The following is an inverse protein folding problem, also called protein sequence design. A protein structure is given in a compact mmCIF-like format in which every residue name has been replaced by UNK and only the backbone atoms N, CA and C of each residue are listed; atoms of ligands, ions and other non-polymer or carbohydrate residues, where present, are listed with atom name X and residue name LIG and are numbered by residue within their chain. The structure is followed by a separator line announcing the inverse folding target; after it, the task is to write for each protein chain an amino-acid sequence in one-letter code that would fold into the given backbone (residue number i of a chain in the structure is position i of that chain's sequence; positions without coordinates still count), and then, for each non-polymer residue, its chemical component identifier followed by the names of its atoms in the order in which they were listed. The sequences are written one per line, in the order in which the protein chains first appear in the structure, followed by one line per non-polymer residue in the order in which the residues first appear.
data_IF_220820549979
#
_entry.id   IF_220820549979
#
_cell.length_a   1.000
_cell.length_b   1.000
_cell.length_c   1.000
_cell.angle_alpha   90.00
_cell.angle_beta   90.00
_cell.angle_gamma   90.00
#
_symmetry.space_group_name_H-M   'P 1'
#
loop_
_entity.id
_entity.type
_entity.pdbx_description
1 polymer ?
#
# COMPACT_ATOMS: atom_id res chain seq x y z
N UNK A 1 -41.65 -37.46 -19.81
CA UNK A 1 -43.01 -37.02 -20.28
C UNK A 1 -44.01 -37.99 -19.33
N UNK A 2 -44.58 -37.38 -18.60
CA UNK A 2 -45.98 -37.64 -17.58
C UNK A 2 -46.20 -36.85 -16.95
N UNK A 3 -47.75 -36.65 -16.75
CA UNK A 3 -48.79 -36.03 -15.78
C UNK A 3 -49.13 -36.58 -14.56
N UNK A 4 -49.77 -35.73 -13.70
CA UNK A 4 -49.88 -34.14 -13.20
C UNK A 4 -49.94 -34.01 -12.04
N UNK A 5 -50.09 -32.44 -11.58
CA UNK A 5 -50.24 -31.85 -10.30
C UNK A 5 -51.23 -32.30 -8.98
N UNK A 6 -51.10 -32.37 -8.55
CA UNK A 6 -52.08 -32.89 -7.04
C UNK A 6 -52.02 -31.40 -6.46
N UNK A 7 -52.98 -30.85 -5.57
CA UNK A 7 -53.07 -29.91 -4.53
C UNK A 7 -52.80 -30.62 -3.55
N UNK A 8 -51.96 -29.78 -2.25
CA UNK A 8 -52.14 -30.27 -0.89
C UNK A 8 -52.37 -28.94 -0.13
N UNK A 9 -52.89 -28.63 1.82
CA UNK A 9 -53.42 -27.97 2.14
C UNK A 9 -52.56 -27.55 3.21
N UNK A 10 -52.30 -26.85 3.71
CA UNK A 10 -52.11 -26.30 4.98
C UNK A 10 -52.01 -24.49 5.04
N UNK A 11 -53.68 -24.44 5.70
CA UNK A 11 -53.59 -24.72 7.30
C UNK A 11 -52.62 -23.83 8.34
N UNK A 12 -52.63 -22.59 8.44
CA UNK A 12 -52.33 -21.58 9.55
C UNK A 12 -52.70 -21.99 11.30
N UNK A 13 -51.79 -21.19 11.79
CA UNK A 13 -52.50 -21.00 12.91
C UNK A 13 -52.40 -19.18 13.56
N UNK A 14 -53.34 -18.58 13.07
CA UNK A 14 -53.67 -17.05 13.37
C UNK A 14 -53.61 -16.88 14.93
N UNK A 15 -52.66 -15.94 15.72
CA UNK A 15 -53.08 -15.62 16.64
C UNK A 15 -52.92 -13.49 16.42
N UNK A 16 -53.99 -13.31 16.24
CA UNK A 16 -54.72 -11.99 17.02
C UNK A 16 -54.26 -11.22 17.61
N UNK A 17 -53.66 -9.61 17.51
CA UNK A 17 -53.90 -8.09 17.97
C UNK A 17 -52.81 -8.16 19.40
N UNK A 18 -52.39 -6.92 19.24
CA UNK A 18 -51.70 -5.73 19.66
C UNK A 18 -51.39 -4.72 19.53
N UNK A 19 -51.98 -3.89 19.55
CA UNK A 19 -51.33 -2.47 18.91
C UNK A 19 -51.04 -1.72 19.93
N UNK A 20 -49.20 -1.11 20.05
CA UNK A 20 -48.75 -0.05 20.40
C UNK A 20 -47.70 0.21 19.58
N UNK A 21 -47.82 1.42 19.39
CA UNK A 21 -46.48 2.05 19.11
C UNK A 21 -45.46 2.11 19.96
N UNK A 22 -44.07 1.63 20.01
CA UNK A 22 -43.00 2.46 20.82
C UNK A 22 -41.72 2.77 19.96
N UNK A 23 -41.29 3.70 19.80
CA UNK A 23 -39.93 4.28 18.89
C UNK A 23 -38.91 3.70 19.67
N UNK A 24 -37.92 2.87 19.08
CA UNK A 24 -36.83 2.64 19.54
C UNK A 24 -35.84 2.20 18.75
N UNK A 25 -34.48 3.55 19.07
CA UNK A 25 -33.75 3.15 18.19
C UNK A 25 -32.66 2.23 18.18
N UNK A 26 -32.49 0.90 16.72
CA UNK A 26 -31.76 0.57 16.30
C UNK A 26 -30.67 0.73 15.49
N UNK A 27 -30.18 2.11 15.24
CA UNK A 27 -28.82 2.73 14.74
C UNK A 27 -27.58 2.47 15.83
N UNK A 28 -27.41 1.06 15.66
CA UNK A 28 -26.12 0.78 15.73
C UNK A 28 -25.05 1.50 15.97
N UNK A 29 -24.09 2.18 16.34
CA UNK A 29 -23.02 3.29 15.72
C UNK A 29 -21.74 2.32 15.49
N UNK A 30 -21.95 2.16 14.22
CA UNK A 30 -20.58 1.72 13.08
C UNK A 30 -19.57 2.49 13.10
N UNK A 31 -19.58 3.75 13.18
CA UNK A 31 -18.73 4.62 13.68
C UNK A 31 -17.89 4.62 15.05
N UNK A 32 -18.90 3.89 16.35
CA UNK A 32 -17.73 3.57 17.90
C UNK A 32 -17.05 2.19 17.07
N UNK A 33 -17.62 1.40 16.69
CA UNK A 33 -16.86 0.15 16.33
C UNK A 33 -15.64 0.72 15.53
N UNK A 34 -15.08 1.35 14.18
CA UNK A 34 -14.14 1.78 13.55
C UNK A 34 -13.35 2.27 14.49
N UNK A 35 -13.85 3.54 15.83
CA UNK A 35 -12.88 4.40 16.10
C UNK A 35 -12.70 3.31 17.35
N UNK A 36 -13.01 2.11 18.13
CA UNK A 36 -12.87 1.33 18.87
C UNK A 36 -11.53 0.63 18.25
N UNK A 37 -11.40 0.07 17.01
CA UNK A 37 -10.53 -0.56 16.12
C UNK A 37 -9.64 0.20 16.01
N UNK A 38 -9.12 1.63 15.99
CA UNK A 38 -8.37 2.53 15.60
C UNK A 38 -8.03 2.45 16.94
N UNK A 39 -8.15 2.62 17.92
CA UNK A 39 -8.05 3.04 18.97
C UNK A 39 -6.96 1.68 19.31
N UNK A 40 -7.45 0.59 19.73
CA UNK A 40 -6.93 -0.57 20.04
C UNK A 40 -5.76 -0.58 18.74
N UNK A 41 -5.88 -0.41 17.67
CA UNK A 41 -4.42 -1.00 16.87
C UNK A 41 -3.49 0.63 17.27
N UNK A 42 -3.73 1.81 17.72
CA UNK A 42 -3.04 2.45 18.02
C UNK A 42 -2.43 2.40 19.35
N UNK A 43 -3.08 1.63 20.43
CA UNK A 43 -2.62 1.18 22.11
C UNK A 43 -1.51 -0.20 21.37
N UNK A 44 -1.86 -0.89 20.53
CA UNK A 44 -0.88 -2.19 20.22
C UNK A 44 0.58 -1.57 19.58
N UNK A 45 0.27 -0.42 19.26
CA UNK A 45 1.67 -0.31 18.70
C UNK A 45 2.19 1.24 19.71
N UNK A 46 1.96 1.90 20.34
CA UNK A 46 2.53 2.33 21.49
C UNK A 46 3.17 1.23 22.73
N UNK A 47 2.68 -0.14 22.61
CA UNK A 47 3.11 -0.67 24.08
C UNK A 47 4.83 -1.50 23.03
N UNK A 48 5.03 -0.47 22.19
CA UNK A 48 6.29 -1.70 21.73
C UNK A 48 7.81 -0.89 21.57
N UNK A 49 8.48 -1.07 22.16
CA UNK A 49 9.79 0.07 22.51
C UNK A 49 10.59 0.04 21.04
N UNK A 50 11.55 1.00 20.69
CA UNK A 50 12.32 1.12 19.29
C UNK A 50 13.31 -0.40 18.99
N UNK A 51 12.55 -0.58 17.50
CA UNK A 51 13.27 -2.14 17.77
C UNK A 51 14.26 -2.33 16.69
N UNK A 52 15.26 -3.13 17.46
CA UNK A 52 16.04 -3.23 15.96
C UNK A 52 16.01 -3.87 15.33
N UNK A 53 16.14 -3.80 13.67
CA UNK A 53 15.74 -4.43 12.30
C UNK A 53 16.77 -4.21 11.09
N UNK A 54 17.06 -5.29 10.43
CA UNK A 54 17.76 -4.83 9.40
C UNK A 54 17.20 -3.94 8.52
N UNK A 55 18.42 -2.88 7.97
CA UNK A 55 17.64 -1.60 6.76
C UNK A 55 17.02 -2.50 5.66
N UNK A 56 17.07 -3.53 5.60
CA UNK A 56 16.24 -4.83 4.54
C UNK A 56 14.91 -4.63 4.63
N UNK A 57 14.83 -4.98 6.24
CA UNK A 57 13.29 -5.20 6.62
C UNK A 57 12.57 -3.98 7.13
N UNK A 58 13.58 -2.97 7.25
CA UNK A 58 12.73 -1.13 7.48
C UNK A 58 12.03 -0.92 6.47
N UNK A 59 13.16 -1.17 5.19
CA UNK A 59 12.85 -0.73 3.86
C UNK A 59 11.40 -1.51 2.94
N UNK A 60 11.42 -2.81 3.28
CA UNK A 60 10.22 -3.55 3.38
C UNK A 60 8.96 -3.35 4.24
N UNK A 61 8.95 -3.22 5.30
CA UNK A 61 8.00 -2.61 6.12
C UNK A 61 7.57 -1.25 5.74
N UNK A 62 9.01 -0.35 5.26
CA UNK A 62 7.89 1.13 4.78
C UNK A 62 7.10 1.38 3.45
N UNK A 63 7.76 0.01 2.67
CA UNK A 63 6.67 -0.10 1.29
C UNK A 63 5.26 -0.75 1.89
N UNK A 64 5.39 -1.79 2.70
CA UNK A 64 4.18 -2.27 2.73
C UNK A 64 3.36 -1.27 3.56
N UNK A 65 3.78 -0.18 4.82
CA UNK A 65 3.06 0.21 5.46
C UNK A 65 2.23 1.52 4.47
N UNK A 66 3.05 2.07 3.51
CA UNK A 66 3.09 3.11 2.75
C UNK A 66 1.76 2.56 1.49
N UNK A 67 2.23 1.28 1.12
CA UNK A 67 0.78 0.68 -0.25
C UNK A 67 -0.46 0.37 0.51
N UNK A 68 -0.41 0.00 2.07
CA UNK A 68 -1.68 -0.37 2.61
C UNK A 68 -2.25 1.00 3.13
N UNK A 69 -1.29 2.43 3.45
CA UNK A 69 -2.25 3.47 4.08
C UNK A 69 -2.83 3.77 2.37
N UNK A 70 -2.08 4.12 1.19
CA UNK A 70 -2.59 4.82 0.07
C UNK A 70 -2.56 3.53 -0.87
N UNK A 71 -3.54 3.33 -1.77
CA UNK A 71 -3.87 2.45 -2.98
C UNK A 71 -3.16 3.20 -4.37
N UNK A 72 -3.09 4.30 -4.49
CA UNK A 72 -2.14 4.69 -5.69
C UNK A 72 -0.78 4.47 -5.26
N UNK A 73 -0.35 3.89 -4.29
CA UNK A 73 1.11 3.58 -4.47
C UNK A 73 1.20 2.43 -5.29
N UNK A 74 1.72 2.20 -6.35
CA UNK A 74 2.75 0.94 -6.49
C UNK A 74 4.59 0.87 -6.59
N UNK A 75 4.53 -0.79 -6.12
CA UNK A 75 6.12 -1.13 -6.33
C UNK A 75 6.96 -1.75 -7.69
N UNK A 76 7.24 -1.85 -8.27
CA UNK A 76 7.91 -2.30 -9.70
C UNK A 76 9.68 -1.70 -10.09
N UNK A 77 9.75 -3.10 -10.95
CA UNK A 77 10.99 -3.31 -11.70
C UNK A 77 11.80 -4.36 -11.73
N UNK A 78 13.10 -4.60 -12.12
CA UNK A 78 13.42 -6.21 -12.27
C UNK A 78 13.68 -6.87 -11.17
N UNK A 79 12.99 -8.23 -11.50
CA UNK A 79 12.81 -9.25 -10.39
C UNK A 79 12.01 -8.76 -9.01
N UNK A 80 11.25 -7.77 -9.33
CA UNK A 80 10.89 -6.65 -7.66
C UNK A 80 9.79 -7.51 -7.29
N UNK A 81 8.73 -8.65 -8.19
CA UNK A 81 7.41 -8.90 -7.75
C UNK A 81 7.56 -10.35 -7.20
N UNK A 82 7.68 -11.40 -8.20
CA UNK A 82 7.41 -13.05 -7.77
C UNK A 82 9.07 -12.73 -7.08
N UNK A 83 10.18 -12.46 -7.17
CA UNK A 83 11.08 -13.05 -6.40
C UNK A 83 11.53 -12.10 -5.00
N UNK A 84 10.94 -11.15 -5.15
CA UNK A 84 10.95 -9.94 -3.86
C UNK A 84 12.39 -8.87 -4.26
N UNK A 85 12.62 -8.91 -5.02
CA UNK A 85 13.78 -8.20 -5.69
C UNK A 85 14.72 -9.28 -5.28
N UNK A 86 16.10 -8.90 -6.63
CA UNK A 86 17.56 -9.67 -5.74
C UNK A 86 18.32 -9.64 -4.38
N UNK A 87 17.87 -8.47 -3.66
CA UNK A 87 18.34 -8.36 -2.36
C UNK A 87 16.88 -8.42 -1.52
N UNK A 88 15.83 -9.12 -1.39
CA UNK A 88 14.59 -9.66 -0.94
C UNK A 88 13.82 -8.28 -0.19
N UNK A 89 14.07 -7.18 -0.68
CA UNK A 89 13.79 -5.99 0.02
C UNK A 89 11.98 -5.70 -0.61
N UNK A 90 11.59 -6.60 -1.48
CA UNK A 90 10.11 -6.64 -1.94
C UNK A 90 9.90 -7.67 -1.64
N UNK A 91 10.29 -8.65 -0.44
CA UNK A 91 9.75 -10.22 -0.88
C UNK A 91 8.42 -9.91 0.20
N UNK A 92 7.37 -10.68 -0.19
CA UNK A 92 6.06 -10.88 0.07
C UNK A 92 5.09 -9.55 -0.50
N UNK A 93 5.52 -8.86 -0.43
CA UNK A 93 4.66 -7.18 -1.05
C UNK A 93 3.51 -7.79 -2.60
N UNK A 94 4.33 -8.55 -3.58
CA UNK A 94 3.29 -9.28 -4.46
C UNK A 94 2.36 -10.46 -4.01
N UNK A 95 2.86 -10.94 -3.22
CA UNK A 95 1.66 -12.06 -2.05
C UNK A 95 0.58 -11.08 -1.28
N UNK A 96 0.77 -9.81 -0.64
CA UNK A 96 0.08 -8.83 0.03
C UNK A 96 -0.88 -8.15 -0.91
N UNK A 97 -0.55 -7.54 -2.00
CA UNK A 97 -1.45 -6.48 -2.67
C UNK A 97 -1.51 -7.14 -4.06
N UNK A 98 -1.02 -8.54 -4.44
CA UNK A 98 -1.55 -8.46 -5.52
C UNK A 98 -0.32 -8.03 -6.86
N UNK A 99 -0.38 -9.05 -8.45
CA UNK A 99 0.19 -8.77 -9.19
C UNK A 99 0.07 -6.95 -9.91
N UNK A 100 -1.27 -6.64 -9.62
CA UNK A 100 -1.65 -4.97 -9.81
C UNK A 100 -1.18 -3.91 -9.45
N UNK A 101 -0.35 -4.15 -7.81
CA UNK A 101 0.54 -3.35 -7.20
C UNK A 101 1.80 -3.29 -6.55
N UNK A 102 2.18 -4.22 -7.18
CA UNK A 102 3.54 -5.31 -7.12
C UNK A 102 4.03 -6.37 -8.52
N UNK A 103 4.74 -5.99 -9.10
CA UNK A 103 5.11 -6.43 -10.43
C UNK A 103 6.55 -6.45 -10.83
N UNK A 104 6.86 -7.40 -11.69
CA UNK A 104 8.15 -7.36 -12.43
C UNK A 104 8.10 -6.71 -13.84
N UNK A 105 9.60 -5.91 -14.07
CA UNK A 105 9.65 -5.50 -15.45
C UNK A 105 10.03 -5.51 -15.97
N UNK A 106 10.39 -5.57 -17.45
CA UNK A 106 11.62 -5.72 -18.72
C UNK A 106 13.01 -5.03 -17.86
N UNK A 107 13.92 -5.71 -18.61
CA UNK A 107 15.21 -4.68 -18.14
C UNK A 107 15.29 -3.74 -19.15
N UNK A 108 15.26 -2.28 -19.10
CA UNK A 108 14.58 -1.38 -19.16
C UNK A 108 14.51 -0.03 -18.86
N UNK A 109 15.56 0.49 -18.19
CA UNK A 109 15.21 1.45 -16.91
C UNK A 109 15.03 2.65 -17.21
N UNK A 110 15.08 2.95 -18.37
CA UNK A 110 14.26 4.15 -19.26
C UNK A 110 12.86 4.19 -19.50
N UNK A 111 12.75 3.02 -19.57
CA UNK A 111 11.42 2.47 -20.06
C UNK A 111 10.60 2.40 -18.26
N UNK A 112 10.87 1.92 -17.37
CA UNK A 112 10.82 1.79 -16.41
C UNK A 112 10.01 3.48 -15.81
N UNK A 113 11.24 3.90 -15.95
CA UNK A 113 11.18 5.84 -15.61
C UNK A 113 10.05 6.11 -16.25
N UNK A 114 9.82 5.94 -17.72
CA UNK A 114 9.14 6.49 -18.83
C UNK A 114 7.53 6.27 -18.48
N UNK A 115 7.31 5.07 -17.80
CA UNK A 115 6.22 4.32 -17.06
C UNK A 115 5.51 5.03 -15.98
N UNK A 116 6.75 4.99 -15.31
CA UNK A 116 6.61 5.57 -13.74
C UNK A 116 6.00 6.92 -14.10
N UNK A 117 6.70 8.39 -15.09
CA UNK A 117 6.66 9.28 -15.03
C UNK A 117 5.09 9.38 -15.77
N UNK A 118 4.68 8.76 -16.40
CA UNK A 118 2.99 8.76 -16.99
C UNK A 118 2.21 8.09 -15.86
N UNK A 119 2.36 7.24 -14.93
CA UNK A 119 1.81 6.92 -13.70
C UNK A 119 1.63 8.00 -13.31
N UNK A 120 2.53 8.32 -12.71
CA UNK A 120 2.79 9.81 -12.00
C UNK A 120 2.02 11.01 -12.65
N UNK A 121 1.72 10.98 -13.45
CA UNK A 121 0.69 12.26 -14.22
C UNK A 121 -0.61 11.63 -13.88
N UNK A 122 -0.97 10.30 -13.74
CA UNK A 122 -1.90 10.06 -13.71
C UNK A 122 -2.59 9.48 -12.57
N UNK A 123 -1.91 10.53 -11.44
CA UNK A 123 -2.25 10.46 -10.00
C UNK A 123 -1.85 9.15 -9.67
N UNK A 124 -1.25 8.29 -9.99
CA UNK A 124 -0.29 7.41 -8.90
C UNK A 124 0.80 7.72 -8.37
N UNK A 125 1.29 6.94 -7.61
CA UNK A 125 2.15 7.00 -6.73
C UNK A 125 3.41 6.07 -7.21
N UNK A 126 4.46 5.95 -8.03
CA UNK A 126 5.37 5.18 -8.28
C UNK A 126 6.35 4.75 -7.44
N UNK A 127 6.83 3.53 -7.02
CA UNK A 127 7.99 3.15 -6.51
C UNK A 127 8.94 2.28 -7.05
N UNK A 128 10.25 2.82 -8.12
CA UNK A 128 10.48 2.14 -8.85
C UNK A 128 12.01 1.81 -7.96
N UNK A 129 12.47 0.23 -8.27
CA UNK A 129 13.70 -0.17 -7.96
C UNK A 129 14.37 -0.23 -9.39
N UNK A 130 15.73 0.08 -9.41
CA UNK A 130 16.61 -0.18 -10.47
C UNK A 130 17.76 -1.58 -9.42
N UNK A 131 18.48 -2.06 -10.20
CA UNK A 131 19.12 -3.06 -9.59
C UNK A 131 20.33 -2.64 -9.13
N UNK A 132 20.83 -1.78 -9.83
CA UNK A 132 22.58 -1.22 -9.60
C UNK A 132 22.33 0.38 -10.08
N UNK A 133 23.29 1.27 -9.69
CA UNK A 133 23.87 2.02 -10.54
C UNK A 133 24.65 2.28 -11.64
N UNK A 134 25.25 1.57 -11.78
CA UNK A 134 25.53 1.90 -13.15
C UNK A 134 23.86 1.64 -14.53
N UNK A 135 23.26 1.14 -14.09
CA UNK A 135 21.57 1.06 -15.07
C UNK A 135 21.61 2.37 -15.02
N UNK A 136 21.63 3.68 -13.72
CA UNK A 136 20.66 4.55 -13.81
C UNK A 136 21.17 5.28 -15.18
N UNK A 137 22.31 5.38 -15.83
CA UNK A 137 22.88 5.69 -17.07
C UNK A 137 21.75 5.86 -18.32
N UNK A 138 21.21 4.79 -18.74
CA UNK A 138 19.95 4.24 -19.55
C UNK A 138 18.80 5.60 -18.86
N UNK A 139 18.92 5.33 -17.60
CA UNK A 139 17.00 6.35 -17.02
C UNK A 139 17.87 7.95 -16.84
N UNK A 140 18.96 8.34 -17.10
CA UNK A 140 19.30 9.82 -17.05
C UNK A 140 18.94 10.60 -17.22
N UNK A 141 18.51 10.72 -18.95
CA UNK A 141 17.76 11.16 -19.74
C UNK A 141 16.35 11.59 -18.67
N UNK A 142 15.28 10.22 -18.87
CA UNK A 142 13.89 10.67 -18.23
C UNK A 142 14.01 11.29 -16.73
N UNK A 143 15.06 10.89 -15.80
CA UNK A 143 15.03 11.72 -14.62
C UNK A 143 15.42 13.00 -14.50
N UNK A 144 16.38 13.51 -15.94
CA UNK A 144 16.44 14.82 -15.93
C UNK A 144 15.80 15.94 -16.87
N UNK A 145 15.13 14.95 -17.80
CA UNK A 145 14.52 15.99 -18.75
C UNK A 145 12.96 16.07 -18.19
N UNK A 146 12.61 14.78 -17.90
CA UNK A 146 11.10 14.80 -17.34
C UNK A 146 10.90 15.00 -15.44
N UNK A 147 11.39 13.65 -15.29
CA UNK A 147 11.15 13.58 -13.19
C UNK A 147 11.41 15.08 -12.81
N UNK A 148 12.97 15.42 -12.88
CA UNK A 148 13.50 16.80 -12.01
C UNK A 148 12.50 18.14 -12.59
N UNK A 149 12.42 18.02 -13.93
CA UNK A 149 11.93 19.38 -14.37
C UNK A 149 10.29 19.72 -14.84
N UNK A 150 9.60 18.92 -14.73
CA UNK A 150 8.05 18.59 -15.03
C UNK A 150 7.59 19.89 -14.21
N UNK A 151 7.67 19.76 -12.85
CA UNK A 151 7.04 20.79 -12.09
C UNK A 151 6.80 21.95 -12.30
N UNK A 152 8.07 22.36 -12.61
CA UNK A 152 8.53 24.05 -13.40
C UNK A 152 8.21 23.63 -14.31
N UNK A 153 8.36 23.49 -15.43
CA UNK A 153 8.13 23.32 -16.89
C UNK A 153 6.39 23.51 -17.03
N UNK A 154 5.76 22.89 -16.40
CA UNK A 154 4.17 23.25 -16.27
C UNK A 154 3.80 24.49 -14.91
N UNK A 155 4.78 25.31 -14.51
CA UNK A 155 4.26 26.25 -13.37
C UNK A 155 3.46 25.64 -12.34
N UNK A 156 3.80 24.52 -11.90
CA UNK A 156 3.48 23.90 -11.15
C UNK A 156 2.15 22.96 -11.32
N UNK A 157 1.35 22.91 -12.36
CA UNK A 157 0.13 22.09 -12.70
C UNK A 157 0.11 21.01 -12.96
N UNK A 158 1.53 20.16 -13.31
CA UNK A 158 1.55 18.82 -12.98
C UNK A 158 2.77 18.82 -11.81
N UNK A 159 2.59 17.45 -11.06
CA UNK A 159 3.22 16.80 -10.19
C UNK A 159 3.65 15.57 -10.44
N UNK A 160 5.00 14.95 -9.89
CA UNK A 160 5.10 13.90 -10.21
C UNK A 160 5.79 13.06 -9.07
N UNK A 161 4.49 12.55 -7.80
CA UNK A 161 4.91 12.22 -6.99
C UNK A 161 5.47 10.20 -6.83
N UNK A 162 6.95 10.50 -6.97
CA UNK A 162 7.01 8.85 -7.33
C UNK A 162 8.50 9.24 -6.30
N UNK A 163 8.95 7.59 -6.44
CA UNK A 163 10.43 7.62 -5.74
C UNK A 163 11.49 6.69 -6.77
N UNK A 164 12.45 6.71 -6.87
CA UNK A 164 13.52 6.02 -7.80
C UNK A 164 14.37 5.41 -6.26
N UNK A 165 14.34 3.92 -6.15
CA UNK A 165 15.33 3.89 -5.29
C UNK A 165 16.32 2.84 -6.04
N UNK A 166 17.57 2.76 -5.36
CA UNK A 166 18.57 2.70 -6.58
C UNK A 166 19.85 1.71 -5.75
N UNK A 167 20.63 0.72 -6.16
CA UNK A 167 21.29 -0.14 -4.87
C UNK A 167 23.07 0.72 -5.96
N UNK A 168 23.85 1.49 -4.31
CA UNK A 168 24.87 1.93 -4.48
C UNK A 168 25.58 0.38 -4.51
N UNK A 169 26.71 -0.07 -4.98
CA UNK A 169 27.82 -0.57 -4.11
C UNK A 169 28.36 0.01 -3.17
N UNK A 170 28.58 -1.07 -2.34
CA UNK A 170 29.42 -0.81 -1.54
C UNK A 170 31.44 -0.94 -1.24
N UNK A 171 32.24 0.12 -1.88
CA UNK A 171 33.24 -0.07 -1.97
C UNK A 171 33.70 -0.97 -0.57
N UNK A 172 33.72 -0.72 1.17
CA UNK A 172 34.11 -1.72 1.70
C UNK A 172 32.62 -2.20 2.76
N UNK A 173 32.80 -3.24 3.29
CA UNK A 173 32.13 -4.45 3.70
C UNK A 173 32.34 -4.09 5.10
N UNK A 174 31.25 -3.01 5.69
CA UNK A 174 31.07 -2.86 6.99
C UNK A 174 30.41 -2.27 8.02
N UNK A 175 29.11 -1.89 6.99
CA UNK A 175 27.60 -1.38 7.19
C UNK A 175 26.96 -2.50 7.94
N UNK A 176 26.50 -2.86 9.07
CA UNK A 176 25.31 -3.13 9.28
C UNK A 176 24.75 -2.17 9.76
N UNK A 177 23.97 -1.52 9.14
CA UNK A 177 22.92 -0.60 9.63
C UNK A 177 21.88 -0.89 10.14
N UNK A 178 22.04 -0.90 11.18
CA UNK A 178 20.05 -0.99 12.28
C UNK A 178 19.65 0.20 11.97
N UNK A 179 18.52 -0.31 11.47
CA UNK A 179 17.24 0.22 11.69
C UNK A 179 16.59 0.75 12.52
N UNK A 180 16.43 1.92 13.35
CA UNK A 180 15.47 2.10 14.05
C UNK A 180 14.06 2.45 13.91
N UNK A 181 13.10 1.13 13.87
CA UNK A 181 11.46 2.03 13.97
C UNK A 181 11.17 2.39 15.05
N UNK A 182 10.89 4.08 14.71
CA UNK A 182 10.44 4.51 15.84
C UNK A 182 9.32 4.14 16.23
N UNK A 183 8.93 4.08 17.72
CA UNK A 183 7.19 4.19 18.46
C UNK A 183 6.65 5.13 17.59
N UNK A 184 5.26 4.61 17.61
CA UNK A 184 4.44 5.95 17.75
C UNK A 184 4.88 7.40 18.50
N UNK A 185 4.88 7.95 18.08
CA UNK A 185 4.78 9.36 19.44
C UNK A 185 3.17 9.66 19.64
N UNK A 186 3.00 9.57 21.01
CA UNK A 186 1.69 10.11 21.62
C UNK A 186 1.65 11.51 21.61
N UNK A 187 0.68 11.74 20.84
CA UNK A 187 0.39 13.29 20.68
C UNK A 187 0.26 13.94 22.37
N UNK A 188 1.66 14.79 22.88
CA UNK A 188 1.31 15.36 24.59
C UNK A 188 0.54 16.40 24.23
N UNK A 189 -0.77 16.26 25.02
CA UNK A 189 -2.01 16.55 25.62
C UNK A 189 -1.52 18.28 26.01
N UNK A 190 -1.93 19.37 25.07
CA UNK A 190 -1.97 20.67 25.44
C UNK A 190 -3.07 20.96 26.33
N UNK A 191 -2.97 21.34 27.62
CA UNK A 191 -3.93 22.04 28.74
C UNK A 191 -4.15 23.22 28.76
#
# INVERSE_FOLDING_TARGET
MRHPARRRQANEPAVTTSSEATEHAATGDVSSATASAAASAAAVAEASGPQTITMAKALNTAMADAMEADSSVLVFGEDVGRLGGVFRITDGLMAKFGEHRCFDTPLAESGIVGMAVGMAMNGMRPVIEMQFDAFAYPAFEQIVSHVAKMHNRTKGAVKLPMVIRVRMPAESAAWNITATRPSPTTPTPQG
#
